data_IF_867592454027
#
_entry.id   IF_867592454027
#
_cell.length_a   1.000
_cell.length_b   1.000
_cell.length_c   1.000
_cell.angle_alpha   90.00
_cell.angle_beta   90.00
_cell.angle_gamma   90.00
#
_symmetry.space_group_name_H-M   'P 1'
#
loop_
_entity.id
_entity.type
_entity.pdbx_description
1 polymer ?
#
# COMPACT_ATOMS: atom_id res chain seq x y z
N UNK A 1 -25.89 26.39 -3.36
CA UNK A 1 -25.37 27.82 -3.25
C UNK A 1 -23.97 27.94 -2.20
N UNK A 2 -24.58 28.18 -0.60
CA UNK A 2 -22.93 28.73 -0.04
C UNK A 2 -22.11 27.23 0.52
N UNK A 3 -22.25 25.81 0.01
CA UNK A 3 -21.59 25.02 0.07
C UNK A 3 -20.49 25.00 -1.31
N UNK A 4 -21.19 24.92 -2.49
CA UNK A 4 -20.66 25.03 -3.87
C UNK A 4 -19.71 26.51 -3.63
N UNK A 5 -20.10 27.87 -3.13
CA UNK A 5 -19.41 28.86 -3.12
C UNK A 5 -17.95 28.81 -1.97
N UNK A 6 -18.01 27.83 -0.78
CA UNK A 6 -17.14 27.63 0.16
C UNK A 6 -16.14 26.82 -0.93
N UNK A 7 -16.85 25.60 -1.58
CA UNK A 7 -16.03 24.93 -2.23
C UNK A 7 -14.86 25.39 -2.95
N UNK A 8 -15.77 26.08 -4.01
CA UNK A 8 -14.51 26.98 -4.83
C UNK A 8 -13.85 28.27 -4.54
N UNK A 9 -13.98 28.68 -3.22
CA UNK A 9 -13.56 29.90 -2.87
C UNK A 9 -11.89 29.12 -1.50
N UNK A 10 -11.87 27.61 -1.46
CA UNK A 10 -11.15 27.07 -0.17
C UNK A 10 -10.60 26.07 -1.56
N UNK A 11 -10.80 25.93 -2.52
CA UNK A 11 -10.51 24.90 -3.67
C UNK A 11 -10.53 23.33 -3.12
N UNK A 12 -11.11 23.14 -2.12
CA UNK A 12 -11.08 21.85 -1.36
C UNK A 12 -12.84 21.46 -2.32
N UNK A 13 -12.91 20.54 -2.37
CA UNK A 13 -14.13 19.75 -3.30
C UNK A 13 -14.65 18.21 -2.44
N UNK A 14 -13.77 18.08 -1.30
CA UNK A 14 -14.12 16.96 -0.66
C UNK A 14 -15.47 16.75 0.23
N UNK A 15 -15.72 17.90 0.62
CA UNK A 15 -17.09 17.73 1.13
C UNK A 15 -18.13 17.86 0.89
N UNK A 16 -18.17 18.69 -0.51
CA UNK A 16 -18.94 18.59 -1.99
C UNK A 16 -19.16 17.08 -2.11
N UNK A 17 -18.30 16.58 -2.76
CA UNK A 17 -18.11 14.80 -3.06
C UNK A 17 -18.85 13.99 -2.16
N UNK A 18 -18.76 14.26 -0.75
CA UNK A 18 -18.89 13.51 0.45
C UNK A 18 -20.52 13.80 0.19
N UNK A 19 -21.11 15.16 0.32
CA UNK A 19 -22.17 15.34 0.18
C UNK A 19 -23.46 14.72 -1.01
N UNK A 20 -22.82 15.10 -2.11
CA UNK A 20 -23.71 14.47 -3.26
C UNK A 20 -23.38 13.70 -4.28
N UNK A 21 -22.69 12.59 -3.51
CA UNK A 21 -22.13 11.67 -4.13
C UNK A 21 -23.45 10.36 -3.71
N UNK A 22 -24.37 10.00 -4.94
CA UNK A 22 -25.91 9.07 -5.12
C UNK A 22 -25.12 7.96 -4.76
N UNK A 23 -23.84 7.30 -4.07
CA UNK A 23 -24.30 6.08 -3.77
C UNK A 23 -24.93 5.33 -2.57
N UNK A 24 -25.77 6.40 -1.80
CA UNK A 24 -26.42 5.60 -0.37
C UNK A 24 -27.38 5.47 -0.66
N UNK A 25 -27.81 4.18 -0.57
CA UNK A 25 -29.57 3.93 -0.75
C UNK A 25 -30.63 4.71 0.41
N UNK A 26 -30.91 6.12 -0.22
CA UNK A 26 -31.95 7.06 0.49
C UNK A 26 -31.06 8.15 0.96
N UNK A 27 -30.43 8.44 -0.08
CA UNK A 27 -29.78 9.54 0.03
C UNK A 27 -29.35 10.19 1.29
N UNK A 28 -28.19 10.99 1.32
CA UNK A 28 -27.90 11.66 2.70
C UNK A 28 -28.81 13.01 2.77
N UNK A 29 -29.51 12.41 4.81
CA UNK A 29 -30.72 13.10 4.95
C UNK A 29 -29.83 13.85 6.16
N UNK A 30 -29.21 14.07 6.47
CA UNK A 30 -27.87 15.16 7.47
C UNK A 30 -26.44 14.62 7.85
N UNK A 31 -26.10 15.54 8.50
CA UNK A 31 -24.64 15.72 8.76
C UNK A 31 -23.65 14.37 9.29
N UNK A 32 -24.51 13.78 9.72
CA UNK A 32 -24.07 12.35 10.68
C UNK A 32 -23.88 10.99 9.40
N UNK A 33 -25.01 11.23 8.37
CA UNK A 33 -24.92 10.31 7.12
C UNK A 33 -23.57 10.74 6.49
N UNK A 34 -23.13 12.21 6.23
CA UNK A 34 -21.98 12.51 5.54
C UNK A 34 -20.86 11.82 6.51
N UNK A 35 -20.90 11.90 7.17
CA UNK A 35 -19.08 11.39 8.62
C UNK A 35 -19.68 10.18 8.51
N UNK A 36 -20.19 9.24 8.54
CA UNK A 36 -20.32 8.11 8.47
C UNK A 36 -19.99 7.62 6.83
N UNK A 37 -19.98 8.13 6.24
CA UNK A 37 -19.42 7.42 4.88
C UNK A 37 -18.11 8.43 4.67
N UNK A 38 -17.63 9.68 5.23
CA UNK A 38 -16.38 9.89 5.28
C UNK A 38 -15.96 9.10 5.71
N UNK A 39 -16.05 8.51 6.84
CA UNK A 39 -15.23 7.40 8.26
C UNK A 39 -15.31 6.05 7.39
N UNK A 40 -16.61 5.80 6.73
CA UNK A 40 -16.49 3.94 5.97
C UNK A 40 -15.21 4.08 4.93
N UNK A 41 -16.03 5.46 4.02
CA UNK A 41 -14.84 5.92 2.45
C UNK A 41 -13.16 5.43 3.33
N UNK A 42 -12.98 6.05 4.17
CA UNK A 42 -11.22 6.26 5.19
C UNK A 42 -11.09 5.13 4.88
N UNK A 43 -11.92 4.01 6.32
CA UNK A 43 -11.59 3.07 6.20
C UNK A 43 -11.04 1.87 5.57
N UNK A 44 -12.49 1.59 4.12
CA UNK A 44 -11.77 1.17 2.67
C UNK A 44 -10.50 1.18 2.43
N UNK A 45 -10.45 2.74 2.03
CA UNK A 45 -9.23 3.01 1.48
C UNK A 45 -7.89 2.58 2.18
N UNK A 46 -8.09 2.82 3.63
CA UNK A 46 -7.23 2.67 4.61
C UNK A 46 -7.19 0.68 4.45
N UNK A 47 -7.95 -0.58 4.33
CA UNK A 47 -7.59 -1.44 4.05
C UNK A 47 -6.92 -2.02 2.99
N UNK A 48 -7.25 -1.20 1.79
CA UNK A 48 -7.24 -1.43 0.98
C UNK A 48 -5.51 -1.16 0.86
N UNK A 49 -4.95 -0.03 0.82
CA UNK A 49 -3.49 0.53 0.85
C UNK A 49 -2.90 -0.50 2.09
N UNK A 50 -3.49 -0.97 3.23
CA UNK A 50 -3.19 -1.74 3.93
C UNK A 50 -2.57 -3.14 3.47
N UNK A 51 -3.47 -3.86 2.84
CA UNK A 51 -3.33 -4.97 2.43
C UNK A 51 -2.46 -5.08 0.91
N UNK A 52 -2.25 -3.84 -0.04
CA UNK A 52 -1.58 -3.86 -0.89
C UNK A 52 0.17 -3.47 -0.42
N UNK A 53 -0.06 -2.66 0.77
CA UNK A 53 1.21 -2.46 1.10
C UNK A 53 1.88 -4.26 1.70
N UNK A 54 0.58 -4.95 2.21
CA UNK A 54 1.45 -6.19 3.11
C UNK A 54 1.83 -7.31 1.87
N UNK A 55 0.96 -7.26 0.61
CA UNK A 55 1.37 -8.42 -0.10
C UNK A 55 2.63 -7.54 -0.58
N UNK A 56 2.87 -6.61 -1.20
CA UNK A 56 4.40 -6.34 -1.93
C UNK A 56 5.60 -6.66 -0.88
N UNK A 57 5.20 -6.05 0.53
CA UNK A 57 6.33 -6.29 1.40
C UNK A 57 6.32 -8.17 1.85
N UNK A 58 5.32 -8.89 1.77
CA UNK A 58 5.36 -10.33 2.29
C UNK A 58 5.99 -10.90 0.68
N UNK A 59 6.10 -10.58 -0.39
CA UNK A 59 6.48 -10.94 -1.80
C UNK A 59 8.09 -10.53 -1.76
N UNK A 60 8.42 -9.45 -1.16
CA UNK A 60 9.51 -9.09 -1.07
C UNK A 60 10.39 -9.79 -0.04
N UNK A 61 9.97 -10.16 0.63
CA UNK A 61 10.16 -11.01 1.98
C UNK A 61 10.48 -12.36 1.65
N UNK A 62 9.54 -13.23 1.06
CA UNK A 62 9.82 -14.59 0.22
C UNK A 62 10.86 -14.63 -0.79
N UNK A 63 11.01 -13.69 -1.35
CA UNK A 63 11.98 -13.58 -2.85
C UNK A 63 13.64 -13.08 -1.64
N UNK A 64 13.73 -12.79 -0.25
CA UNK A 64 14.80 -12.27 0.16
C UNK A 64 15.05 -13.58 0.53
N UNK A 65 14.07 -14.38 1.30
CA UNK A 65 14.71 -15.34 2.29
C UNK A 65 15.05 -16.86 0.83
N UNK A 66 14.12 -16.81 -0.13
CA UNK A 66 14.69 -17.66 -0.93
C UNK A 66 15.96 -17.55 -1.69
N UNK A 67 16.52 -15.76 -1.97
CA UNK A 67 17.88 -15.55 -2.68
C UNK A 67 18.44 -15.73 -1.47
N UNK A 68 18.45 -15.91 0.06
CA UNK A 68 19.44 -16.38 1.06
C UNK A 68 19.39 -18.03 0.85
N UNK A 69 18.76 -19.01 0.88
CA UNK A 69 18.50 -20.33 0.82
C UNK A 69 19.33 -20.58 -0.61
N UNK A 70 19.48 -19.79 -1.64
CA UNK A 70 19.89 -20.18 -2.92
C UNK A 70 21.38 -19.79 -2.62
N UNK A 71 21.68 -19.15 -2.20
CA UNK A 71 22.96 -18.29 -2.04
C UNK A 71 23.84 -19.56 -0.97
N UNK A 72 23.53 -19.96 0.40
CA UNK A 72 23.70 -20.98 0.47
C UNK A 72 24.15 -21.97 0.18
N UNK A 73 23.08 -22.16 -0.80
CA UNK A 73 23.78 -23.67 -1.99
C UNK A 73 24.34 -23.40 -2.79
N UNK A 74 24.87 -22.02 -2.74
CA UNK A 74 26.05 -21.83 -3.87
C UNK A 74 25.38 -21.41 -5.35
N UNK A 75 24.39 -20.92 -5.48
CA UNK A 75 24.25 -19.96 -6.08
C UNK A 75 25.01 -19.00 -6.69
N UNK A 76 25.66 -18.35 -7.89
CA UNK A 76 26.01 -17.23 -7.75
C UNK A 76 24.53 -15.89 -8.04
N UNK A 77 25.59 -14.82 -6.99
CA UNK A 77 24.60 -13.44 -7.17
C UNK A 77 23.68 -12.93 -8.65
N UNK A 78 24.09 -13.32 -9.45
CA UNK A 78 23.40 -12.80 -10.90
C UNK A 78 22.60 -14.12 -11.07
N UNK A 79 22.51 -15.27 -10.82
CA UNK A 79 21.64 -16.20 -11.41
C UNK A 79 20.46 -16.23 -10.16
N UNK A 80 20.67 -15.89 -9.09
CA UNK A 80 19.66 -15.21 -7.60
C UNK A 80 18.83 -14.39 -8.30
N UNK A 81 19.40 -12.93 -8.99
CA UNK A 81 19.02 -12.08 -9.34
C UNK A 81 17.91 -12.28 -10.36
N UNK A 82 18.77 -12.84 -11.36
CA UNK A 82 17.37 -13.51 -12.68
C UNK A 82 16.43 -14.07 -12.18
N UNK A 83 15.99 -15.07 -11.14
CA UNK A 83 15.31 -15.84 -10.87
C UNK A 83 14.53 -14.73 -9.65
N UNK A 84 15.10 -14.05 -8.57
CA UNK A 84 14.03 -13.45 -8.22
C UNK A 84 13.59 -12.24 -9.00
N UNK A 85 13.87 -11.68 -10.38
CA UNK A 85 13.77 -10.54 -11.02
C UNK A 85 14.14 -8.98 -10.39
N UNK A 86 14.89 -8.94 -9.53
CA UNK A 86 15.85 -8.15 -9.29
C UNK A 86 17.40 -7.57 -9.30
N UNK A 87 18.04 -6.79 -8.77
CA UNK A 87 19.19 -6.46 -8.89
C UNK A 87 20.03 -7.23 -8.06
N UNK A 88 21.40 -7.19 -8.95
CA UNK A 88 22.71 -8.15 -8.78
C UNK A 88 22.90 -7.31 -7.00
N UNK A 89 22.64 -5.95 -6.67
CA UNK A 89 22.68 -5.11 -5.59
C UNK A 89 21.90 -5.23 -4.29
N UNK A 90 20.38 -5.32 -5.01
CA UNK A 90 19.11 -6.03 -3.78
C UNK A 90 19.99 -7.47 -3.19
N UNK A 91 20.24 -8.25 -4.20
CA UNK A 91 20.62 -9.35 -3.96
C UNK A 91 21.97 -9.44 -2.80
N UNK A 92 22.69 -8.39 -3.17
CA UNK A 92 23.85 -8.49 -2.42
C UNK A 92 23.95 -8.21 -0.91
N UNK A 93 22.78 -6.95 -1.01
CA UNK A 93 22.19 -6.52 0.29
C UNK A 93 21.48 -7.38 1.23
N UNK A 94 20.51 -8.34 0.22
CA UNK A 94 20.17 -9.37 1.23
C UNK A 94 21.08 -10.51 1.73
N UNK A 95 21.83 -10.47 0.92
CA UNK A 95 22.97 -11.80 1.89
C UNK A 95 23.33 -11.58 2.79
N UNK A 96 24.43 -9.80 2.22
CA UNK A 96 25.31 -9.19 3.04
C UNK A 96 24.31 -9.03 4.99
N UNK A 97 22.93 -8.63 4.61
CA UNK A 97 22.60 -8.53 6.17
C UNK A 97 22.37 -9.86 6.50
N UNK A 98 22.38 -11.35 5.47
CA UNK A 98 21.92 -12.46 6.42
C UNK A 98 22.99 -13.04 7.18
N UNK A 99 24.14 -12.59 7.00
CA UNK A 99 25.09 -13.44 7.71
C UNK A 99 25.29 -13.59 9.25
N UNK A 100 25.02 -14.03 10.12
CA UNK A 100 24.98 -14.59 11.35
C UNK A 100 26.53 -14.98 11.01
N UNK A 101 27.31 -14.10 11.84
CA UNK A 101 28.57 -15.07 11.69
C UNK A 101 28.64 -16.13 13.20
N UNK A 102 28.49 -17.06 12.57
CA UNK A 102 28.86 -18.25 13.62
C UNK A 102 30.07 -18.56 13.49
N UNK A 103 30.60 -17.78 14.98
CA UNK A 103 31.97 -18.84 15.45
C UNK A 103 31.69 -19.12 16.64
#
# INVERSE_FOLDING_TARGET
ETLQLLSVMSGDYRFEEAYYSSEAEGGLRNMCDVLDRVESKGIEKGIAKGIEKGLREGRMEAKREMAVSLAEMGLSVEKIAEAARVSTEVVRQWIACGGHPAG
#
